data_IF_269981003799
#
_entry.id   IF_269981003799
#
_cell.length_a   1.000
_cell.length_b   1.000
_cell.length_c   1.000
_cell.angle_alpha   90.00
_cell.angle_beta   90.00
_cell.angle_gamma   90.00
#
_symmetry.space_group_name_H-M   'P 1'
#
loop_
_entity.id
_entity.type
_entity.pdbx_description
1 polymer ?
#
# COMPACT_ATOMS: atom_id res chain seq x y z
N UNK A 1 2.28 -7.17 16.94
CA UNK A 1 3.40 -7.05 16.66
C UNK A 1 3.96 -7.04 15.14
N UNK A 2 4.16 -5.97 14.65
CA UNK A 2 3.47 -6.21 13.15
C UNK A 2 4.13 -4.80 12.58
N UNK A 3 5.67 -4.97 12.00
CA UNK A 3 5.76 -3.79 10.86
C UNK A 3 5.11 -4.05 9.52
N UNK A 4 5.21 -2.77 9.14
CA UNK A 4 4.16 -2.59 7.64
C UNK A 4 5.52 -1.80 7.09
N UNK A 5 5.84 -2.34 5.51
CA UNK A 5 6.86 -1.99 4.87
C UNK A 5 6.16 -1.29 3.59
N UNK A 6 5.93 0.03 3.42
CA UNK A 6 5.12 0.31 2.20
C UNK A 6 5.82 1.89 1.75
N UNK A 7 5.24 2.10 0.52
CA UNK A 7 5.95 3.04 -0.42
C UNK A 7 7.19 3.14 -0.84
N UNK A 8 8.51 4.32 -0.20
CA UNK A 8 9.72 3.81 -0.99
C UNK A 8 9.81 2.75 -0.09
N UNK A 9 11.10 2.56 -1.14
CA UNK A 9 12.02 1.05 -0.21
C UNK A 9 12.69 1.33 0.82
N UNK A 10 12.37 0.40 1.71
CA UNK A 10 12.99 0.83 3.42
C UNK A 10 13.95 -0.60 3.52
N UNK A 11 14.86 -0.93 4.53
CA UNK A 11 15.37 -2.07 5.01
C UNK A 11 14.29 -2.15 6.40
N UNK A 12 14.18 -3.61 6.62
CA UNK A 12 13.27 -4.13 7.91
C UNK A 12 14.11 -4.07 8.95
N UNK A 13 13.53 -3.74 9.79
CA UNK A 13 13.70 -4.05 11.55
C UNK A 13 13.77 -5.54 11.94
N UNK A 14 14.68 -5.82 12.46
CA UNK A 14 15.13 -7.46 13.65
C UNK A 14 14.05 -7.28 14.66
N UNK A 15 13.79 -8.28 14.92
CA UNK A 15 13.10 -8.43 16.04
C UNK A 15 11.54 -8.63 15.71
N UNK A 16 10.99 -8.15 14.73
CA UNK A 16 9.24 -8.11 14.52
C UNK A 16 8.86 -9.34 14.74
N UNK A 17 7.70 -9.71 15.15
CA UNK A 17 6.86 -11.08 15.21
C UNK A 17 6.39 -10.93 13.82
N UNK A 18 5.97 -10.07 12.89
CA UNK A 18 5.26 -10.20 11.14
C UNK A 18 5.92 -8.72 10.54
N UNK A 19 6.52 -8.68 9.42
CA UNK A 19 6.09 -7.97 8.47
C UNK A 19 5.42 -8.13 7.58
N UNK A 20 4.60 -7.15 7.17
CA UNK A 20 3.99 -6.93 5.98
C UNK A 20 4.16 -5.89 4.55
N UNK A 21 5.08 -6.67 3.94
CA UNK A 21 5.23 -5.94 3.02
C UNK A 21 3.85 -5.61 1.81
N UNK A 22 3.97 -4.27 1.62
CA UNK A 22 3.16 -3.74 0.99
C UNK A 22 3.60 -2.97 -0.94
N UNK A 23 3.43 -3.49 -1.71
CA UNK A 23 3.86 -2.93 -2.75
C UNK A 23 4.88 -3.83 -3.92
N UNK A 24 4.96 -3.91 -4.99
CA UNK A 24 5.90 -4.54 -5.75
C UNK A 24 7.54 -4.46 -5.52
N UNK A 25 7.61 -2.85 -5.07
CA UNK A 25 9.02 -2.75 -5.20
C UNK A 25 9.51 -3.04 -3.57
N UNK A 26 8.58 -3.02 -2.43
CA UNK A 26 9.26 -3.94 -0.97
C UNK A 26 9.19 -5.32 -1.18
N UNK A 27 7.96 -5.75 -1.60
CA UNK A 27 8.06 -7.63 -2.45
C UNK A 27 9.60 -7.80 -2.65
N UNK A 28 9.42 -7.89 -3.49
CA UNK A 28 11.08 -7.58 -4.54
C UNK A 28 12.63 -7.37 -3.72
N UNK A 29 12.63 -6.62 -2.55
CA UNK A 29 13.84 -6.04 -2.23
C UNK A 29 13.81 -7.03 -0.81
N UNK A 30 12.76 -7.13 -0.47
CA UNK A 30 12.89 -7.62 1.05
C UNK A 30 12.09 -9.03 1.33
N UNK A 31 11.61 -9.50 -0.19
CA UNK A 31 10.53 -10.80 0.06
C UNK A 31 11.23 -12.23 0.92
N UNK A 32 12.69 -11.82 1.10
CA UNK A 32 13.75 -12.85 1.29
C UNK A 32 14.69 -12.37 2.48
N UNK A 33 14.46 -11.43 3.04
CA UNK A 33 15.06 -11.12 4.06
C UNK A 33 15.41 -12.05 5.22
N UNK A 34 16.32 -12.20 5.64
CA UNK A 34 16.49 -12.54 7.45
C UNK A 34 15.96 -12.54 7.96
N UNK A 35 15.86 -11.05 8.36
CA UNK A 35 15.70 -10.01 9.25
C UNK A 35 14.39 -10.26 9.87
N UNK A 36 13.44 -10.66 8.57
CA UNK A 36 11.83 -10.93 8.84
C UNK A 36 11.70 -12.34 9.34
N UNK A 37 11.08 -12.13 10.18
CA UNK A 37 10.41 -13.59 10.90
C UNK A 37 9.38 -14.48 10.17
N UNK A 38 8.46 -13.29 10.06
CA UNK A 38 7.25 -13.77 9.54
C UNK A 38 6.81 -13.49 8.17
N UNK A 39 6.92 -13.30 7.36
CA UNK A 39 6.62 -12.36 5.23
C UNK A 39 5.62 -12.32 5.07
N UNK A 40 4.59 -11.67 5.29
CA UNK A 40 2.89 -11.40 4.85
C UNK A 40 3.41 -10.53 3.73
N UNK A 41 2.89 -10.40 2.28
CA UNK A 41 3.11 -9.84 1.00
C UNK A 41 1.69 -9.73 0.62
N UNK A 42 1.72 -8.29 0.18
CA UNK A 42 0.69 -7.86 -0.49
C UNK A 42 1.09 -7.32 -1.75
N UNK A 43 1.26 -8.14 -3.09
CA UNK A 43 1.41 -8.00 -4.39
C UNK A 43 0.79 -6.87 -5.45
N UNK A 44 0.90 -5.92 -6.14
CA UNK A 44 0.59 -4.86 -6.71
C UNK A 44 0.59 -3.69 -6.83
N UNK A 45 0.00 -2.17 -7.30
CA UNK A 45 0.18 -1.19 -6.97
C UNK A 45 -0.43 -0.37 -7.77
N UNK A 46 -1.92 -0.15 -7.50
CA UNK A 46 -2.48 -0.81 -6.53
C UNK A 46 -2.72 -2.04 -6.40
N UNK A 47 -2.89 -2.98 -4.57
CA UNK A 47 -2.61 -3.97 -4.31
C UNK A 47 -4.44 -4.28 -4.56
N UNK A 48 -4.97 -5.71 -4.74
CA UNK A 48 -6.26 -6.50 -5.34
C UNK A 48 -6.61 -6.44 -3.52
N UNK A 49 -8.01 -6.40 -4.05
CA UNK A 49 -9.22 -6.65 -2.73
C UNK A 49 -8.44 -7.76 -1.90
N UNK A 50 -8.54 -9.17 -2.80
CA UNK A 50 -8.46 -10.43 -2.38
C UNK A 50 -6.91 -10.52 -1.35
N UNK A 51 -5.79 -9.79 -2.04
CA UNK A 51 -4.57 -9.98 -1.23
C UNK A 51 -4.47 -9.02 -0.19
N UNK A 52 -5.02 -7.58 -0.10
CA UNK A 52 -5.70 -7.14 1.20
C UNK A 52 -6.47 -8.22 2.05
N UNK A 53 -7.29 -8.66 2.48
CA UNK A 53 -8.23 -9.34 2.68
C UNK A 53 -7.15 -10.68 3.55
N UNK A 54 -7.03 -11.32 2.50
CA UNK A 54 -5.88 -12.44 2.63
C UNK A 54 -4.70 -12.00 4.03
N UNK A 55 -4.55 -11.13 3.76
CA UNK A 55 -2.54 -10.42 4.32
C UNK A 55 -3.30 -9.98 5.46
N UNK A 56 -4.62 -9.08 5.84
CA UNK A 56 -4.68 -8.66 7.37
C UNK A 56 -5.47 -9.80 7.86
N UNK A 57 -6.25 -10.91 7.45
CA UNK A 57 -6.60 -11.99 8.03
C UNK A 57 -5.53 -12.96 8.62
N UNK A 58 -4.49 -13.21 8.02
CA UNK A 58 -3.51 -13.76 7.73
C UNK A 58 -2.52 -13.00 9.22
N UNK A 59 -2.84 -12.11 9.61
CA UNK A 59 -2.33 -11.20 10.68
C UNK A 59 -3.08 -11.03 11.68
N UNK A 60 -4.48 -11.72 11.61
CA UNK A 60 -5.46 -11.29 12.60
C UNK A 60 -5.93 -9.99 12.82
N UNK A 61 -5.51 -9.43 11.83
CA UNK A 61 -6.34 -7.51 11.49
C UNK A 61 -7.58 -7.25 11.02
N UNK A 62 -9.01 -6.99 11.87
CA UNK A 62 -9.57 -7.32 11.17
C UNK A 62 -10.22 -5.52 10.45
N UNK A 63 -10.22 -5.71 9.19
CA UNK A 63 -10.29 -4.38 8.34
C UNK A 63 -12.24 -3.92 8.47
N UNK A 64 -12.39 -2.89 8.85
CA UNK A 64 -13.84 -2.36 8.70
C UNK A 64 -14.11 -2.75 6.97
N UNK A 65 -15.99 -2.98 7.05
CA UNK A 65 -16.59 -3.31 6.06
C UNK A 65 -16.47 -2.53 4.90
N UNK A 66 -16.49 -0.92 5.45
CA UNK A 66 -15.98 0.04 4.42
C UNK A 66 -14.50 0.34 3.60
N UNK A 67 -13.81 -0.28 3.82
CA UNK A 67 -12.86 -0.45 3.82
C UNK A 67 -11.94 -0.12 2.35
N UNK A 68 -12.93 -0.84 1.42
CA UNK A 68 -12.12 -1.27 0.02
C UNK A 68 -13.09 0.35 -0.60
N UNK A 69 -14.30 0.69 -0.18
CA UNK A 69 -14.99 1.63 -0.76
C UNK A 69 -14.13 3.28 -0.52
N UNK A 70 -13.10 3.19 0.71
CA UNK A 70 -12.99 4.50 1.10
C UNK A 70 -11.39 4.37 0.43
N UNK A 71 -10.57 3.08 0.30
CA UNK A 71 -9.64 3.11 -0.42
C UNK A 71 -9.65 3.42 -2.15
N UNK A 72 -11.06 3.11 -2.86
CA UNK A 72 -11.53 3.51 -3.67
C UNK A 72 -11.29 5.29 -4.03
N UNK A 73 -11.62 5.82 -2.71
CA UNK A 73 -12.08 7.87 -2.73
C UNK A 73 -10.56 7.81 -1.96
N UNK A 74 -9.35 7.11 -2.41
CA UNK A 74 -8.04 7.74 -2.28
C UNK A 74 -7.54 9.01 -3.17
N UNK A 75 -7.80 8.15 -4.39
CA UNK A 75 -7.17 9.05 -5.40
C UNK A 75 -8.15 10.64 -5.19
N UNK A 76 -9.00 10.20 -5.72
CA UNK A 76 -10.15 11.86 -5.19
C UNK A 76 -9.06 12.22 -4.26
N UNK A 77 -9.19 12.17 -2.63
CA UNK A 77 -9.06 12.92 -1.70
C UNK A 77 -7.82 13.21 -1.76
N UNK A 78 -6.58 12.32 -2.82
CA UNK A 78 -5.25 12.83 -2.93
C UNK A 78 -5.46 14.15 -4.36
N UNK A 79 -6.47 14.13 -5.39
CA UNK A 79 -6.12 15.45 -6.21
C UNK A 79 -6.61 16.83 -5.41
N UNK A 80 -7.66 16.31 -4.43
CA UNK A 80 -8.39 17.60 -3.89
C UNK A 80 -6.92 18.84 -3.38
N UNK A 81 -5.89 18.34 -3.11
CA UNK A 81 -4.55 19.45 -2.67
C UNK A 81 -4.32 19.94 -3.84
N UNK A 82 -4.41 19.24 -5.30
CA UNK A 82 -4.44 20.58 -6.44
C UNK A 82 -5.18 21.00 -6.88
N UNK A 83 -6.34 21.45 -6.23
CA UNK A 83 -7.98 22.27 -6.56
C UNK A 83 -7.29 23.68 -6.43
N UNK A 84 -7.48 24.52 -7.25
CA UNK A 84 -6.61 26.08 -6.93
C UNK A 84 -5.46 26.49 -7.02
N UNK A 85 -4.74 25.29 -7.45
CA UNK A 85 -2.99 25.49 -7.29
C UNK A 85 -2.95 25.98 -8.75
N UNK A 86 -2.03 27.58 -8.61
CA UNK A 86 -1.69 28.11 -10.36
C UNK A 86 -0.47 27.25 -10.76
N UNK A 87 0.39 26.45 -10.18
CA UNK A 87 1.51 25.42 -10.65
C UNK A 87 0.39 24.13 -11.57
N UNK A 88 -0.91 23.89 -11.29
CA UNK A 88 -1.32 23.19 -11.59
C UNK A 88 -2.40 23.06 -13.14
N UNK A 89 -1.73 22.31 -13.82
CA UNK A 89 -3.06 22.77 -15.45
C UNK A 89 -3.76 21.36 -15.75
N UNK A 90 -5.01 21.57 -15.88
CA UNK A 90 -5.68 20.38 -15.73
C UNK A 90 -5.69 19.70 -17.14
N UNK A 91 -5.36 20.87 -18.05
CA UNK A 91 -5.25 21.03 -20.17
C UNK A 91 -4.29 19.76 -20.05
N UNK A 92 -3.61 19.57 -19.12
CA UNK A 92 -2.33 18.59 -19.00
C UNK A 92 -2.34 16.94 -19.37
N UNK A 93 -3.59 16.60 -18.55
CA UNK A 93 -4.30 15.46 -18.34
C UNK A 93 -5.51 15.00 -18.85
N UNK A 94 -5.68 15.59 -20.02
CA UNK A 94 -6.89 15.39 -21.03
C UNK A 94 -6.59 13.92 -21.65
N UNK A 95 -7.23 13.22 -21.78
CA UNK A 95 -7.35 11.81 -23.25
C UNK A 95 -7.84 12.35 -23.89
N UNK A 96 -6.89 12.59 -25.28
CA UNK A 96 -7.28 12.78 -26.16
C UNK A 96 -7.71 11.33 -26.76
N UNK A 97 -9.18 11.97 -27.24
CA UNK A 97 -9.60 10.56 -27.82
C UNK A 97 -9.32 10.80 -29.55
#
# INVERSE_FOLDING_TARGET
>A
DIEMLHGKIHEPTEGHKHTLLVGQCQVKKNGENQLINHCVKIKGCPPSEKDLLEAYGELGIELPDNFMEWMAKLPETFMRRYIDQPEFDEAFYKIQC
#
